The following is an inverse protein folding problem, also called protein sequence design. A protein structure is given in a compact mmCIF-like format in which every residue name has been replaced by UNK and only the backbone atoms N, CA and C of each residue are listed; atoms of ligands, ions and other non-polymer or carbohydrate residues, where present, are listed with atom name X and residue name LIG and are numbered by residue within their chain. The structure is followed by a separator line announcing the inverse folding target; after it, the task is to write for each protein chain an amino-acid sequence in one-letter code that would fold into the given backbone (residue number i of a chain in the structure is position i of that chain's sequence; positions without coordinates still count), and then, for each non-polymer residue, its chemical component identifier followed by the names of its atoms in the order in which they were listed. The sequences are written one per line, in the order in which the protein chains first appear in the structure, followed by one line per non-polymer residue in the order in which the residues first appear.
data_IF_816585732026
#
_entry.id   IF_816585732026
#
_cell.length_a   1.000
_cell.length_b   1.000
_cell.length_c   1.000
_cell.angle_alpha   90.00
_cell.angle_beta   90.00
_cell.angle_gamma   90.00
#
_symmetry.space_group_name_H-M   'P 1'
#
loop_
_entity.id
_entity.type
_entity.pdbx_description
1 polymer ?
#
# COMPACT_ATOMS: atom_id res chain seq x y z
N UNK A 1 -13.79 -5.29 -38.08
CA UNK A 1 -12.67 -4.77 -37.69
C UNK A 1 -12.82 -4.61 -35.74
N UNK A 2 -13.00 -6.17 -35.04
CA UNK A 2 -12.93 -5.72 -33.56
C UNK A 2 -11.85 -4.94 -32.75
N UNK A 3 -12.62 -3.75 -32.47
CA UNK A 3 -11.57 -3.03 -31.20
C UNK A 3 -11.14 -4.25 -30.08
N UNK A 4 -9.62 -4.52 -30.15
CA UNK A 4 -9.02 -4.83 -28.67
C UNK A 4 -8.72 -4.00 -27.99
N UNK A 5 -9.91 -3.71 -26.57
CA UNK A 5 -9.65 -2.77 -25.75
C UNK A 5 -8.61 -3.23 -24.91
N UNK A 6 -7.54 -2.50 -24.90
CA UNK A 6 -6.56 -3.10 -23.71
C UNK A 6 -7.37 -3.15 -22.34
N UNK A 7 -7.49 -4.20 -21.84
CA UNK A 7 -7.45 -4.47 -20.65
C UNK A 7 -6.25 -4.36 -19.79
N UNK A 8 -6.42 -3.44 -19.08
CA UNK A 8 -5.39 -3.71 -17.24
C UNK A 8 -5.59 -5.15 -17.05
N UNK A 9 -4.44 -5.64 -16.34
CA UNK A 9 -4.86 -7.10 -16.22
C UNK A 9 -4.81 -6.98 -14.54
N UNK A 10 -5.97 -6.88 -13.84
CA UNK A 10 -6.61 -6.74 -12.78
C UNK A 10 -6.07 -8.15 -11.92
N UNK A 11 -4.87 -7.74 -11.04
CA UNK A 11 -4.75 -9.50 -10.43
C UNK A 11 -5.55 -9.08 -9.06
N UNK A 12 -6.91 -9.04 -9.41
CA UNK A 12 -7.49 -9.84 -8.73
C UNK A 12 -7.51 -11.26 -8.53
N UNK A 13 -7.63 -12.00 -7.58
CA UNK A 13 -7.33 -13.26 -7.90
C UNK A 13 -8.58 -13.97 -8.77
N UNK A 14 -8.23 -14.31 -9.81
CA UNK A 14 -8.98 -14.68 -10.75
C UNK A 14 -10.78 -15.57 -10.16
N UNK A 15 -11.77 -14.72 -10.04
CA UNK A 15 -12.62 -14.93 -9.20
C UNK A 15 -13.74 -16.16 -9.53
N UNK A 16 -13.29 -16.81 -10.37
CA UNK A 16 -13.92 -17.95 -11.13
C UNK A 16 -14.04 -18.88 -9.96
N UNK A 17 -14.42 -18.10 -8.23
CA UNK A 17 -15.38 -18.94 -7.07
C UNK A 17 -16.43 -18.61 -6.50
N UNK A 18 -16.01 -17.22 -6.82
CA UNK A 18 -17.06 -15.51 -6.48
C UNK A 18 -17.20 -14.46 -6.76
N UNK A 19 -18.24 -14.58 -7.57
CA UNK A 19 -19.11 -13.38 -7.99
C UNK A 19 -19.67 -11.77 -6.93
N UNK A 20 -18.41 -11.56 -6.98
CA UNK A 20 -18.01 -10.23 -5.54
C UNK A 20 -18.66 -9.18 -6.91
N UNK A 21 -19.66 -8.30 -6.22
CA UNK A 21 -20.07 -7.03 -6.66
C UNK A 21 -18.91 -5.98 -6.49
N UNK A 22 -18.37 -5.34 -7.75
CA UNK A 22 -17.25 -4.12 -7.67
C UNK A 22 -17.52 -3.65 -6.93
N UNK A 23 -18.55 -3.13 -6.07
CA UNK A 23 -19.08 -2.13 -4.63
C UNK A 23 -18.17 -2.75 -3.49
N UNK A 24 -18.32 -4.14 -3.27
CA UNK A 24 -18.11 -4.95 -1.99
C UNK A 24 -16.71 -5.05 -2.34
N UNK A 25 -15.80 -5.26 -3.33
CA UNK A 25 -14.27 -5.42 -3.70
C UNK A 25 -13.43 -3.89 -2.73
N UNK A 26 -14.63 -2.86 -3.38
CA UNK A 26 -14.12 -1.66 -2.86
C UNK A 26 -13.62 -1.91 -1.78
N UNK A 27 -15.05 -2.18 -0.80
CA UNK A 27 -15.11 -2.17 0.73
C UNK A 27 -14.11 -3.01 1.52
N UNK A 28 -13.93 -4.31 0.87
CA UNK A 28 -12.65 -4.76 0.96
C UNK A 28 -11.44 -4.70 1.35
N UNK A 29 -11.07 -3.45 0.33
CA UNK A 29 -9.68 -3.20 0.32
C UNK A 29 -9.56 -1.52 1.01
N UNK A 30 -11.25 -1.40 1.66
CA UNK A 30 -10.81 -0.24 2.88
C UNK A 30 -11.25 0.86 2.26
N UNK A 31 -11.90 1.27 1.05
CA UNK A 31 -11.94 2.69 0.29
C UNK A 31 -13.60 2.54 0.21
N UNK A 32 -13.42 4.09 1.03
CA UNK A 32 -14.68 4.39 1.08
C UNK A 32 -14.98 5.75 0.16
N UNK A 33 -16.43 5.49 -0.77
CA UNK A 33 -17.11 6.55 -1.56
C UNK A 33 -18.80 6.72 -1.07
N UNK A 34 -18.48 8.30 -1.37
CA UNK A 34 -19.97 8.41 -0.95
C UNK A 34 -20.93 7.69 -1.86
N UNK A 35 -22.29 7.29 -1.35
CA UNK A 35 -23.51 6.39 -2.43
C UNK A 35 -23.43 6.81 -3.92
N UNK A 36 -24.06 8.27 -3.56
CA UNK A 36 -23.76 8.81 -4.47
C UNK A 36 -23.08 9.27 -5.35
N UNK A 37 -21.65 8.61 -5.59
CA UNK A 37 -20.58 8.40 -6.13
C UNK A 37 -21.16 7.09 -6.95
N UNK A 38 -20.93 5.97 -5.98
CA UNK A 38 -21.11 4.71 -6.53
C UNK A 38 -22.50 4.45 -7.32
N UNK A 39 -22.99 5.12 -7.05
CA UNK A 39 -24.70 4.67 -8.37
C UNK A 39 -24.32 5.85 -9.66
N UNK A 40 -23.55 6.10 -9.53
CA UNK A 40 -22.89 7.19 -11.08
C UNK A 40 -21.90 6.26 -11.66
N UNK A 41 -21.43 5.32 -11.40
CA UNK A 41 -20.60 4.53 -11.94
C UNK A 41 -20.91 3.40 -12.58
N UNK A 42 -20.70 2.92 -13.66
CA UNK A 42 -21.05 1.61 -14.06
C UNK A 42 -20.46 0.24 -13.44
N UNK A 43 -20.86 -0.83 -13.71
CA UNK A 43 -20.10 -2.16 -12.96
C UNK A 43 -18.83 -2.16 -13.42
N UNK A 44 -18.71 -1.98 -15.06
CA UNK A 44 -17.32 -1.93 -15.42
C UNK A 44 -16.40 -1.08 -15.07
N UNK A 45 -16.70 0.59 -14.87
CA UNK A 45 -15.77 1.47 -14.25
C UNK A 45 -15.32 1.34 -12.56
N UNK A 46 -16.90 0.47 -12.25
CA UNK A 46 -16.08 0.04 -10.19
C UNK A 46 -15.35 -0.81 -10.60
N UNK A 47 -15.40 -1.87 -10.95
CA UNK A 47 -14.41 -3.17 -11.08
C UNK A 47 -12.93 -2.52 -11.59
N UNK A 48 -13.05 -1.55 -12.88
CA UNK A 48 -11.69 -1.02 -13.43
C UNK A 48 -11.20 -0.47 -11.94
N UNK A 49 -11.88 0.28 -11.19
CA UNK A 49 -11.17 0.98 -10.28
C UNK A 49 -11.16 0.40 -8.52
N UNK A 50 -11.81 -1.04 -8.54
CA UNK A 50 -11.23 -1.96 -7.64
C UNK A 50 -9.91 -2.74 -7.90
N UNK A 51 -9.95 -3.39 -9.11
CA UNK A 51 -8.36 -3.55 -9.81
C UNK A 51 -7.21 -2.92 -9.79
N UNK A 52 -7.20 -1.66 -9.74
CA UNK A 52 -6.14 -0.42 -9.27
C UNK A 52 -6.16 -0.45 -7.86
N UNK A 53 -7.52 -0.30 -7.73
CA UNK A 53 -6.99 -0.30 -5.90
C UNK A 53 -6.46 -0.92 -5.29
N UNK A 54 -6.52 -2.25 -5.76
CA UNK A 54 -5.93 -3.45 -4.93
C UNK A 54 -4.40 -3.91 -5.29
N UNK A 55 -4.17 -3.28 -6.40
CA UNK A 55 -2.84 -2.77 -6.91
C UNK A 55 -2.16 -2.10 -5.85
N UNK A 56 -2.63 -0.78 -5.60
CA UNK A 56 -1.92 0.46 -5.02
C UNK A 56 -1.78 0.15 -3.45
N UNK A 57 -3.16 -0.73 -3.13
CA UNK A 57 -2.79 -1.46 -1.96
C UNK A 57 -1.50 -1.92 -1.59
N UNK A 58 -1.22 -2.78 -2.24
CA UNK A 58 0.03 -4.04 -3.06
C UNK A 58 1.21 -3.04 -2.11
N UNK A 59 1.09 -1.85 -3.02
CA UNK A 59 2.28 -1.25 -3.36
C UNK A 59 3.07 -0.51 -1.63
N UNK A 60 1.46 -0.28 -1.89
CA UNK A 60 1.76 0.60 0.06
C UNK A 60 2.54 -0.34 0.87
N UNK A 61 1.66 -1.45 1.15
CA UNK A 61 2.58 -2.83 1.84
C UNK A 61 3.62 -3.14 1.82
N UNK A 62 4.21 -2.71 0.50
CA UNK A 62 5.62 -3.29 0.09
C UNK A 62 6.83 -1.68 0.27
N UNK A 63 5.81 -0.73 0.20
CA UNK A 63 6.94 0.42 0.67
C UNK A 63 7.04 0.25 2.29
N UNK A 64 5.65 0.10 3.14
CA UNK A 64 6.05 -0.23 4.45
C UNK A 64 6.72 -0.70 5.05
N UNK A 65 6.83 -1.87 4.77
CA UNK A 65 8.08 -2.86 4.40
C UNK A 65 9.50 -3.08 4.34
N UNK A 66 9.64 -1.90 3.50
CA UNK A 66 10.63 -1.11 3.23
C UNK A 66 10.95 -0.38 4.25
N UNK A 67 10.19 0.47 4.45
CA UNK A 67 10.54 1.49 5.21
C UNK A 67 10.74 1.07 6.54
N UNK A 68 10.20 -0.10 7.25
CA UNK A 68 10.43 -0.68 8.86
C UNK A 68 12.08 -1.70 8.45
N UNK A 69 12.62 -2.07 7.50
CA UNK A 69 13.73 -2.31 7.22
C UNK A 69 14.88 -1.69 6.92
N UNK A 70 14.69 -0.38 7.00
CA UNK A 70 15.93 0.89 6.70
C UNK A 70 15.82 0.96 8.10
N UNK A 71 17.37 0.66 8.52
CA UNK A 71 17.54 1.25 9.96
C UNK A 71 18.04 2.84 10.09
N UNK A 72 16.78 3.72 10.75
CA UNK A 72 17.13 4.74 10.46
C UNK A 72 18.31 5.33 11.88
N UNK A 73 19.23 5.81 11.54
CA UNK A 73 19.80 6.15 12.97
C UNK A 73 19.55 7.15 13.46
N UNK A 74 18.78 6.59 14.47
CA UNK A 74 18.56 7.59 15.48
C UNK A 74 19.23 8.16 16.31
N UNK A 75 19.15 9.69 16.20
CA UNK A 75 20.15 10.66 17.06
C UNK A 75 20.42 10.35 18.40
N UNK A 76 19.61 9.96 19.21
CA UNK A 76 19.71 8.50 20.42
C UNK A 76 21.17 8.25 20.70
N UNK A 77 21.24 7.04 19.80
CA UNK A 77 22.70 6.44 19.55
C UNK A 77 23.68 6.78 19.55
N UNK A 78 23.99 8.33 19.14
CA UNK A 78 25.11 8.59 18.99
C UNK A 78 25.56 9.60 20.30
N UNK A 79 24.39 10.24 20.67
CA UNK A 79 24.33 10.90 22.26
C UNK A 79 24.57 9.74 23.64
N UNK A 80 24.14 9.07 23.14
CA UNK A 80 24.20 8.00 24.60
C UNK A 80 25.74 7.21 24.60
N UNK A 81 26.28 7.13 23.28
CA UNK A 81 27.52 6.76 22.70
C UNK A 81 28.74 7.92 23.30
N UNK A 82 28.47 8.94 23.17
CA UNK A 82 29.34 10.07 23.49
C UNK A 82 29.09 10.95 25.01
N UNK A 83 27.72 10.18 25.70
CA UNK A 83 28.24 10.13 26.95
C UNK A 83 28.77 9.31 27.43
N UNK A 84 29.00 8.14 27.50
CA UNK A 84 29.13 6.71 27.65
C UNK A 84 30.81 7.08 27.64
N UNK A 85 31.38 7.16 26.62
CA UNK A 85 32.76 7.43 26.08
C UNK A 85 33.60 8.99 27.07
N UNK A 86 32.70 10.31 27.47
CA UNK A 86 32.97 11.29 28.78
C UNK A 86 32.89 10.50 29.54
N UNK A 87 32.06 9.44 30.09
CA UNK A 87 32.01 8.97 31.46
C UNK A 87 33.07 7.91 31.95
N UNK A 88 33.30 7.56 30.95
CA UNK A 88 34.55 6.41 31.37
C UNK A 88 36.56 7.12 30.69
N UNK A 89 35.87 8.32 30.31
CA UNK A 89 37.06 8.85 30.48
C UNK A 89 38.06 8.44 29.58
N UNK A 90 38.18 7.79 28.35
CA UNK A 90 38.95 7.10 27.38
C UNK A 90 39.23 9.01 27.04
N UNK A 91 40.51 9.66 27.61
CA UNK A 91 41.77 10.65 26.70
C UNK A 91 41.97 9.48 25.72
N UNK A 92 41.98 9.74 24.58
CA UNK A 92 42.80 9.04 23.54
C UNK A 92 43.93 9.56 23.45
N UNK A 93 45.45 9.58 23.94
CA UNK A 93 47.00 10.45 24.11
C UNK A 93 47.25 9.10 22.86
#
# INVERSE_FOLDING_TARGET
TAKTKDYVPICLPSTTLWHVPSRELLRFQGLRYPEMFLDKCSEGLLGDLAGNAFAATCCLAVMLAILTSMEFETTSENEENDDINALLGMNTA
#
